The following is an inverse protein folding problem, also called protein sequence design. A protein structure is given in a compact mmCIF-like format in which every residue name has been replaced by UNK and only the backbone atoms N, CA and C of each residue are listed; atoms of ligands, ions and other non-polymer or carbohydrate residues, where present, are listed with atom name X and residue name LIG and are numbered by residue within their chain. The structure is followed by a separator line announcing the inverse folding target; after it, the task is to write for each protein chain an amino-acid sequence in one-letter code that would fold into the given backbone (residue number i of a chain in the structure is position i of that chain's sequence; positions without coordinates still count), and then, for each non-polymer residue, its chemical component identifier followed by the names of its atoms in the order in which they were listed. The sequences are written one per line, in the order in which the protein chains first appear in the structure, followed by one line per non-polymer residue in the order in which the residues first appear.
data_IF_287273360586
#
_entry.id   IF_287273360586
#
_cell.length_a   1.000
_cell.length_b   1.000
_cell.length_c   1.000
_cell.angle_alpha   90.00
_cell.angle_beta   90.00
_cell.angle_gamma   90.00
#
_symmetry.space_group_name_H-M   'P 1'
#
loop_
_entity.id
_entity.type
_entity.pdbx_description
1 polymer ?
#
# COMPACT_ATOMS: atom_id res chain seq x y z
N UNK A 1 5.22 -18.04 14.90
CA UNK A 1 4.82 -19.20 14.33
C UNK A 1 6.10 -19.58 13.66
N UNK A 2 6.94 -19.22 12.58
CA UNK A 2 8.18 -19.33 12.53
C UNK A 2 9.23 -20.52 13.18
N UNK A 3 9.48 -19.59 14.41
CA UNK A 3 10.44 -19.86 15.74
C UNK A 3 10.05 -20.53 16.33
N UNK A 4 8.37 -20.62 16.54
CA UNK A 4 7.76 -22.00 17.42
C UNK A 4 7.62 -22.99 17.15
N UNK A 5 7.44 -23.14 15.60
CA UNK A 5 7.60 -24.19 14.77
C UNK A 5 8.68 -25.04 14.59
N UNK A 6 9.74 -24.02 14.31
CA UNK A 6 11.57 -24.40 14.20
C UNK A 6 11.89 -24.60 15.36
N UNK A 7 11.37 -24.32 16.71
CA UNK A 7 12.05 -25.02 18.20
C UNK A 7 10.85 -26.32 18.55
N UNK A 8 9.82 -25.90 18.29
CA UNK A 8 8.72 -27.35 18.63
C UNK A 8 9.62 -28.67 17.30
N UNK A 9 9.76 -28.60 16.14
CA UNK A 9 10.51 -29.76 15.55
C UNK A 9 11.80 -30.09 16.22
N UNK A 10 12.81 -29.51 16.43
CA UNK A 10 14.41 -29.64 17.52
C UNK A 10 13.75 -30.43 18.84
N UNK A 11 12.45 -30.35 19.54
CA UNK A 11 12.25 -30.36 20.67
C UNK A 11 11.35 -32.33 20.79
N UNK A 12 10.93 -32.48 19.65
CA UNK A 12 10.05 -33.44 19.35
C UNK A 12 10.73 -34.56 17.74
N UNK A 13 11.24 -35.45 18.46
CA UNK A 13 11.97 -36.19 16.86
C UNK A 13 10.18 -36.95 16.68
N UNK A 14 9.11 -36.57 16.48
CA UNK A 14 8.08 -37.17 15.81
C UNK A 14 8.31 -36.94 14.10
N UNK A 15 7.52 -37.98 13.44
CA UNK A 15 7.34 -38.14 12.12
C UNK A 15 6.22 -36.88 11.76
N UNK A 16 5.06 -37.30 12.38
CA UNK A 16 4.16 -35.83 12.58
C UNK A 16 4.02 -35.01 13.49
N UNK A 17 3.77 -34.16 13.10
CA UNK A 17 3.42 -32.90 14.86
C UNK A 17 1.84 -32.63 13.53
N UNK A 18 0.60 -32.87 15.08
CA UNK A 18 -0.45 -32.07 14.58
C UNK A 18 -0.78 -30.97 14.97
N UNK A 19 -1.87 -30.30 13.85
CA UNK A 19 -1.27 -28.78 13.65
C UNK A 19 -3.40 -28.63 13.20
N UNK A 20 -3.46 -27.14 13.70
CA UNK A 20 -5.08 -26.50 13.20
C UNK A 20 -4.57 -25.62 12.57
N UNK A 21 -5.10 -25.50 11.38
CA UNK A 21 -5.45 -24.81 10.21
C UNK A 21 -6.76 -24.26 10.09
N UNK A 22 -6.36 -22.72 9.84
CA UNK A 22 -7.50 -21.38 9.47
C UNK A 22 -7.76 -21.74 8.03
N UNK A 23 -8.63 -22.21 7.31
CA UNK A 23 -8.70 -22.34 6.19
C UNK A 23 -10.00 -21.35 5.25
N UNK A 24 -10.12 -20.40 4.81
CA UNK A 24 -11.88 -19.82 4.21
C UNK A 24 -12.91 -19.82 5.61
N UNK A 25 -11.89 -19.50 6.79
CA UNK A 25 -13.01 -19.24 8.02
C UNK A 25 -13.29 -20.78 8.43
N UNK A 26 -12.07 -21.78 7.95
CA UNK A 26 -13.08 -22.91 8.78
C UNK A 26 -11.71 -23.85 9.24
N UNK A 27 -11.39 -23.60 10.61
CA UNK A 27 -10.53 -24.76 11.29
C UNK A 27 -10.52 -26.31 10.43
N UNK A 28 -9.73 -26.40 10.40
CA UNK A 28 -8.88 -27.96 9.85
C UNK A 28 -7.80 -28.36 10.32
N UNK A 29 -8.11 -29.49 11.41
CA UNK A 29 -7.36 -30.43 12.15
C UNK A 29 -6.43 -31.41 10.96
N UNK A 30 -5.27 -31.53 11.37
CA UNK A 30 -4.15 -32.10 10.35
C UNK A 30 -3.45 -32.19 10.65
N UNK A 31 -2.13 -33.25 10.16
CA UNK A 31 -0.89 -33.75 10.56
C UNK A 31 0.37 -32.98 9.34
N UNK A 32 1.54 -32.03 10.15
CA UNK A 32 2.42 -31.96 9.44
C UNK A 32 3.70 -32.70 9.81
N UNK A 33 3.62 -33.03 8.36
CA UNK A 33 5.21 -34.49 8.67
C UNK A 33 6.21 -34.38 8.56
N UNK A 34 7.35 -34.57 9.06
CA UNK A 34 9.15 -34.17 9.47
C UNK A 34 9.48 -35.30 8.34
N UNK A 35 10.34 -34.90 7.55
CA UNK A 35 11.53 -35.98 6.97
C UNK A 35 12.60 -35.34 7.15
N UNK A 36 13.44 -36.41 7.55
CA UNK A 36 15.24 -36.28 7.92
C UNK A 36 15.69 -35.98 6.67
N UNK A 37 16.25 -35.20 6.45
CA UNK A 37 17.33 -34.73 5.11
C UNK A 37 18.90 -35.03 5.19
N UNK A 38 19.36 -36.43 4.93
CA UNK A 38 20.44 -37.12 5.12
C UNK A 38 21.74 -36.35 4.71
N UNK A 39 21.19 -35.07 3.97
CA UNK A 39 22.44 -34.43 3.19
C UNK A 39 22.42 -33.39 3.97
N UNK A 40 21.61 -32.23 4.45
CA UNK A 40 21.66 -31.30 5.41
C UNK A 40 21.86 -31.59 6.76
N UNK A 41 22.02 -32.51 6.86
CA UNK A 41 21.22 -33.72 8.47
C UNK A 41 20.22 -32.23 9.43
N UNK A 42 19.07 -32.06 8.59
CA UNK A 42 17.88 -31.69 9.77
C UNK A 42 16.68 -32.48 9.44
N UNK A 43 15.93 -32.06 10.00
CA UNK A 43 14.55 -32.54 9.55
C UNK A 43 13.52 -31.41 8.76
N UNK A 44 13.02 -31.58 7.85
CA UNK A 44 12.60 -31.20 6.39
C UNK A 44 10.85 -31.38 6.81
N UNK A 45 9.83 -30.22 6.46
CA UNK A 45 8.48 -30.60 6.95
C UNK A 45 7.94 -30.09 5.36
N UNK A 46 8.33 -29.04 4.47
CA UNK A 46 7.97 -28.86 3.55
C UNK A 46 7.15 -27.62 3.68
N UNK A 47 6.85 -27.29 4.47
CA UNK A 47 5.92 -26.07 5.08
C UNK A 47 6.63 -24.72 4.37
N UNK A 48 5.90 -23.99 3.53
CA UNK A 48 6.31 -22.65 3.12
C UNK A 48 5.43 -21.83 3.80
N UNK A 49 6.04 -20.91 4.60
CA UNK A 49 5.37 -19.87 5.54
C UNK A 49 5.87 -18.27 4.72
N UNK A 50 4.85 -17.74 4.46
CA UNK A 50 5.45 -16.21 4.11
C UNK A 50 4.45 -15.17 5.07
N UNK A 51 6.24 -14.90 5.82
CA UNK A 51 5.97 -14.45 7.59
C UNK A 51 5.26 -12.68 7.25
N UNK A 52 5.79 -12.25 6.53
CA UNK A 52 5.46 -10.85 6.00
C UNK A 52 5.49 -10.59 4.24
N UNK A 53 4.60 -9.17 4.48
CA UNK A 53 4.45 -8.40 2.86
C UNK A 53 5.25 -6.93 3.14
N UNK A 54 6.17 -6.52 2.31
CA UNK A 54 7.06 -5.46 2.36
C UNK A 54 6.52 -4.97 1.33
N UNK A 55 6.24 -3.77 1.39
CA UNK A 55 6.17 -2.55 0.18
C UNK A 55 6.53 -1.08 0.13
N UNK A 56 6.67 -0.70 -0.38
CA UNK A 56 6.64 0.75 -1.27
C UNK A 56 5.74 0.97 -1.01
N UNK A 57 4.80 2.48 -0.30
CA UNK A 57 3.62 2.68 -0.39
C UNK A 57 3.66 4.02 -0.45
N UNK A 58 2.86 5.43 -0.78
CA UNK A 58 2.63 6.62 -0.33
C UNK A 58 1.87 6.69 1.14
N UNK A 59 2.35 7.59 1.78
CA UNK A 59 1.12 7.89 2.91
C UNK A 59 0.17 9.03 2.06
N UNK A 60 -0.93 9.20 2.35
CA UNK A 60 -1.75 9.96 1.92
C UNK A 60 -2.22 11.19 2.21
N UNK A 61 -2.43 11.09 3.68
CA UNK A 61 -2.61 11.87 4.49
C UNK A 61 -2.23 11.29 5.92
N UNK A 62 -2.45 12.37 6.90
CA UNK A 62 -2.78 11.99 8.01
C UNK A 62 -3.03 13.50 8.83
N UNK A 63 -3.91 12.98 10.14
CA UNK A 63 -5.06 13.63 10.71
C UNK A 63 -4.39 14.44 11.85
N UNK A 64 -3.69 15.11 12.38
CA UNK A 64 -3.49 15.49 13.59
C UNK A 64 -4.24 16.01 14.59
N UNK A 65 -5.77 15.55 14.35
CA UNK A 65 -6.65 16.06 15.68
C UNK A 65 -6.84 14.44 16.21
N UNK A 66 -6.80 13.29 15.44
CA UNK A 66 -7.17 12.36 16.04
C UNK A 66 -5.86 11.40 16.10
N UNK A 67 -4.80 11.65 15.13
CA UNK A 67 -3.41 10.58 15.14
C UNK A 67 -3.76 9.55 14.00
N UNK A 68 -4.80 9.53 13.27
CA UNK A 68 -4.69 8.37 12.35
C UNK A 68 -3.88 8.99 10.98
N UNK A 69 -4.18 8.10 9.98
CA UNK A 69 -3.50 8.23 8.57
C UNK A 69 -4.35 7.21 7.57
N UNK A 70 -4.60 7.76 6.76
CA UNK A 70 -4.72 6.60 5.15
C UNK A 70 -3.68 6.75 4.12
N UNK A 71 -3.55 5.49 3.15
CA UNK A 71 -2.13 5.32 2.77
C UNK A 71 -2.93 4.81 1.22
N UNK A 72 -1.84 4.34 0.25
CA UNK A 72 -2.43 3.81 -1.07
C UNK A 72 -3.54 3.80 -1.80
N UNK A 73 -4.49 4.26 -1.34
CA UNK A 73 -5.75 4.90 -1.96
C UNK A 73 -6.22 3.13 -2.69
N UNK A 74 -5.51 1.66 -2.26
CA UNK A 74 -6.14 0.67 -2.54
C UNK A 74 -5.61 -0.33 -1.69
N UNK A 75 -6.49 -1.47 -1.52
CA UNK A 75 -5.49 -2.72 -0.93
C UNK A 75 -4.43 -2.91 -1.06
N UNK A 76 -3.93 -3.75 -0.09
CA UNK A 76 -2.66 -5.16 -0.21
C UNK A 76 -2.82 -6.22 -0.44
N UNK A 77 -2.37 -6.82 -1.54
CA UNK A 77 -3.35 -8.39 -2.05
C UNK A 77 -2.25 -9.29 -1.50
N UNK A 78 -2.31 -10.12 -1.23
CA UNK A 78 -1.63 -11.33 -1.22
C UNK A 78 -1.29 -12.24 -2.32
N UNK A 79 -0.21 -11.30 -3.38
CA UNK A 79 -0.23 -12.26 -4.70
C UNK A 79 -0.31 -13.96 -4.61
N UNK A 80 -0.14 -14.78 -3.54
CA UNK A 80 -0.30 -16.25 -3.36
C UNK A 80 -1.62 -16.55 -3.64
N UNK A 81 -2.18 -15.44 -2.57
CA UNK A 81 -3.96 -16.74 -2.19
C UNK A 81 -4.90 -15.97 -3.29
N UNK A 82 -4.21 -14.62 -4.53
CA UNK A 82 -4.91 -13.83 -4.66
C UNK A 82 -6.30 -12.87 -3.89
N UNK A 83 -6.39 -13.02 -2.85
CA UNK A 83 -6.96 -12.12 -1.90
C UNK A 83 -6.49 -10.68 -1.19
N UNK A 84 -7.28 -10.58 -0.70
CA UNK A 84 -6.92 -8.91 -0.01
C UNK A 84 -6.29 -9.60 1.31
N UNK A 85 -4.64 -9.26 1.53
CA UNK A 85 -3.81 -9.53 2.49
C UNK A 85 -4.77 -9.59 4.28
N UNK A 86 -4.96 -10.54 4.66
CA UNK A 86 -5.00 -10.27 6.35
C UNK A 86 -4.06 -9.66 6.83
N UNK A 87 -4.44 -8.40 7.81
CA UNK A 87 -3.51 -8.00 8.46
C UNK A 87 -4.21 -8.09 10.18
N UNK A 88 -3.27 -8.76 10.48
CA UNK A 88 -3.07 -9.08 11.76
C UNK A 88 -2.49 -7.92 12.73
N UNK A 89 -1.72 -7.41 12.30
CA UNK A 89 -0.53 -6.09 12.19
C UNK A 89 0.43 -5.71 11.72
N UNK A 90 0.69 -4.22 11.67
CA UNK A 90 1.35 -4.43 10.52
C UNK A 90 1.90 -2.55 10.96
N UNK A 91 3.32 -2.42 10.64
CA UNK A 91 3.99 -0.91 10.94
C UNK A 91 4.23 -0.51 9.63
N UNK A 92 4.03 0.79 9.69
CA UNK A 92 4.65 1.72 8.63
C UNK A 92 6.24 2.36 9.29
N UNK A 93 7.57 2.87 8.11
CA UNK A 93 8.70 3.08 8.44
C UNK A 93 8.86 3.96 7.43
N UNK A 94 10.00 4.79 7.18
CA UNK A 94 10.50 6.08 6.87
C UNK A 94 11.15 4.85 5.59
N UNK A 95 10.74 5.57 4.46
CA UNK A 95 11.48 5.20 3.38
C UNK A 95 12.15 6.65 2.33
N UNK A 96 13.17 6.37 1.77
CA UNK A 96 14.18 7.07 1.07
C UNK A 96 14.11 6.42 -0.72
N UNK A 97 13.33 7.25 -1.48
CA UNK A 97 13.57 6.87 -2.81
C UNK A 97 15.40 6.76 -3.38
N UNK A 98 15.55 6.01 -3.75
CA UNK A 98 17.20 5.82 -4.38
C UNK A 98 17.15 5.88 -5.87
N UNK A 99 16.16 5.52 -6.68
CA UNK A 99 15.95 5.87 -7.84
C UNK A 99 14.75 5.46 -8.48
N UNK A 100 14.29 5.74 -9.53
CA UNK A 100 13.20 5.69 -10.82
C UNK A 100 13.17 4.64 -11.46
N UNK A 101 12.69 3.53 -11.65
CA UNK A 101 12.69 2.55 -12.94
C UNK A 101 11.32 3.06 -14.02
N UNK A 102 11.51 3.51 -14.78
CA UNK A 102 10.60 3.95 -15.53
C UNK A 102 9.55 2.89 -16.13
N UNK A 103 8.24 3.63 -16.33
CA UNK A 103 7.12 2.58 -17.14
C UNK A 103 7.46 2.51 -18.14
N UNK A 104 8.12 1.42 -19.02
CA UNK A 104 8.09 1.50 -20.40
C UNK A 104 5.78 0.44 -20.72
N UNK A 105 5.49 0.31 -22.26
CA UNK A 105 4.75 -0.48 -22.69
C UNK A 105 4.53 -1.86 -21.73
N UNK A 106 3.48 -2.04 -21.55
CA UNK A 106 3.24 -3.42 -20.81
C UNK A 106 4.12 -3.58 -19.29
N UNK A 107 5.02 -2.77 -18.90
CA UNK A 107 5.75 -2.77 -17.92
C UNK A 107 5.56 -1.56 -16.85
N UNK A 108 4.88 -1.95 -16.16
CA UNK A 108 4.73 -0.88 -15.03
C UNK A 108 6.27 -0.26 -14.59
N UNK A 109 6.45 0.71 -14.36
CA UNK A 109 7.91 1.51 -13.88
C UNK A 109 7.08 1.18 -11.76
N UNK A 110 8.86 1.75 -11.08
CA UNK A 110 8.71 1.86 -10.12
C UNK A 110 9.42 2.32 -9.68
N UNK A 111 9.22 2.72 -8.27
CA UNK A 111 9.86 3.55 -6.77
C UNK A 111 10.91 2.45 -6.49
N UNK A 112 12.47 3.07 -6.29
CA UNK A 112 13.14 2.01 -5.81
C UNK A 112 13.86 2.96 -4.21
N UNK A 113 13.11 2.15 -3.17
CA UNK A 113 13.43 2.90 -2.27
C UNK A 113 14.50 1.93 -1.13
N UNK A 114 15.13 2.61 0.34
CA UNK A 114 15.46 2.07 1.02
C UNK A 114 14.14 2.41 2.12
N UNK A 115 14.51 1.23 2.98
CA UNK A 115 13.19 1.28 4.10
C UNK A 115 14.29 1.01 6.18
N UNK A 116 14.00 2.00 6.25
CA UNK A 116 14.33 2.42 7.34
C UNK A 116 13.69 1.45 8.77
N UNK A 117 13.90 0.02 9.00
CA UNK A 117 13.29 -0.49 9.83
C UNK A 117 13.13 -0.86 11.22
N UNK A 118 13.99 0.69 11.76
CA UNK A 118 14.67 1.18 12.93
C UNK A 118 13.77 1.88 13.65
N UNK A 119 13.11 2.33 12.90
CA UNK A 119 12.32 3.44 13.32
C UNK A 119 10.56 3.10 12.84
N UNK A 120 9.53 2.76 13.78
CA UNK A 120 8.39 2.63 13.26
C UNK A 120 7.62 4.10 13.68
N UNK A 121 6.91 4.21 12.50
CA UNK A 121 5.79 5.55 11.90
C UNK A 121 4.80 5.52 12.71
N UNK A 122 4.14 4.04 12.84
CA UNK A 122 3.05 4.08 12.97
C UNK A 122 2.48 2.61 12.63
N UNK A 123 1.17 2.39 12.75
CA UNK A 123 0.68 0.74 12.74
C UNK A 123 0.10 0.77 11.78
N UNK A 124 -0.23 -0.16 10.88
CA UNK A 124 -1.50 -0.79 9.91
C UNK A 124 -2.87 -1.33 11.02
N UNK A 125 -3.83 -1.16 10.98
CA UNK A 125 -4.85 -1.21 11.82
C UNK A 125 -5.79 -2.28 10.87
N UNK A 126 -5.81 -1.16 9.00
CA UNK A 126 -6.86 -1.82 8.58
C UNK A 126 -7.02 -2.02 6.93
N UNK A 127 -7.21 -3.03 6.53
CA UNK A 127 -6.41 -3.26 4.73
C UNK A 127 -7.77 -2.96 3.69
N UNK A 128 -7.98 -2.10 3.43
CA UNK A 128 -9.75 -2.21 2.83
C UNK A 128 -9.37 -1.76 0.73
N UNK A 129 -10.25 -2.14 0.49
CA UNK A 129 -10.77 -1.85 -0.97
C UNK A 129 -9.83 -0.43 -1.63
N UNK A 130 -9.63 0.47 -0.77
CA UNK A 130 -9.74 1.74 -0.96
C UNK A 130 -8.35 2.17 -0.23
N UNK A 131 -7.34 1.48 0.42
CA UNK A 131 -6.85 2.04 1.36
C UNK A 131 -5.97 1.61 2.84
N UNK A 132 -5.14 1.47 2.91
CA UNK A 132 -4.96 1.17 4.44
C UNK A 132 -5.04 2.48 5.34
N UNK A 133 -4.90 1.56 6.78
CA UNK A 133 -5.76 3.11 7.94
C UNK A 133 -4.72 2.39 8.99
N UNK A 134 -4.79 3.38 9.78
CA UNK A 134 -4.25 2.90 11.18
C UNK A 134 -3.71 4.68 12.17
N UNK A 135 -2.75 4.34 13.23
CA UNK A 135 -2.20 5.21 13.25
C UNK A 135 -0.63 5.56 13.77
N UNK A 136 -0.37 6.68 13.89
CA UNK A 136 0.74 7.27 13.87
C UNK A 136 1.35 7.53 14.97
N UNK A 137 2.66 7.82 15.61
CA UNK A 137 3.31 8.26 16.98
C UNK A 137 3.83 9.53 16.52
N UNK A 138 4.86 9.85 15.45
CA UNK A 138 5.30 11.05 14.98
C UNK A 138 5.76 10.84 13.35
N UNK A 139 5.55 11.91 13.20
CA UNK A 139 5.46 11.83 11.32
C UNK A 139 7.06 12.76 11.19
N UNK A 140 8.23 12.88 10.53
CA UNK A 140 8.76 13.78 10.72
C UNK A 140 9.12 14.46 9.76
N UNK A 141 7.77 15.04 9.40
CA UNK A 141 8.01 15.55 8.03
C UNK A 141 6.72 17.08 7.75
N UNK A 142 7.08 18.05 7.85
CA UNK A 142 6.21 19.20 7.88
C UNK A 142 5.56 19.08 6.17
N UNK A 143 4.52 17.89 6.07
CA UNK A 143 3.32 18.37 5.40
C UNK A 143 2.71 19.60 5.19
N UNK A 144 2.18 20.25 4.10
CA UNK A 144 1.37 21.13 3.97
C UNK A 144 -0.11 20.87 4.87
N UNK A 145 -0.63 21.67 5.47
CA UNK A 145 -1.69 21.43 6.42
C UNK A 145 -2.67 21.83 5.02
N UNK A 146 -3.52 21.35 4.70
CA UNK A 146 -4.44 21.68 3.27
C UNK A 146 -5.99 20.93 3.73
N UNK A 147 -7.11 21.70 3.24
CA UNK A 147 -8.43 21.08 3.33
C UNK A 147 -8.66 19.99 2.57
N UNK A 148 -9.63 19.01 2.67
CA UNK A 148 -10.07 18.11 1.15
C UNK A 148 -11.29 19.30 0.87
N UNK A 149 -11.96 18.20 -0.11
CA UNK A 149 -13.10 18.17 -0.55
C UNK A 149 -13.88 17.35 -0.64
N UNK A 150 -15.22 17.33 -0.69
CA UNK A 150 -16.13 16.22 -1.10
C UNK A 150 -15.90 15.90 -2.18
N UNK A 151 -16.59 14.36 -2.71
CA UNK A 151 -16.40 14.02 -4.43
C UNK A 151 -17.24 14.87 -5.07
N UNK A 152 -18.45 15.56 -4.55
CA UNK A 152 -19.65 17.01 -5.55
C UNK A 152 -18.39 18.28 -5.90
N UNK A 153 -17.25 18.30 -4.94
CA UNK A 153 -16.86 19.69 -5.11
C UNK A 153 -15.40 19.01 -6.35
N UNK A 154 -15.49 18.36 -6.53
CA UNK A 154 -14.44 17.81 -8.00
C UNK A 154 -14.85 18.24 -9.35
N UNK A 155 -14.44 18.79 -10.20
CA UNK A 155 -14.16 19.04 -11.50
C UNK A 155 -13.40 18.66 -12.40
N UNK A 156 -13.99 18.28 -13.42
CA UNK A 156 -12.95 18.39 -14.76
C UNK A 156 -11.91 19.41 -14.72
N UNK A 157 -10.32 19.24 -15.11
CA UNK A 157 -9.60 20.62 -15.45
C UNK A 157 -8.22 20.35 -14.35
N UNK A 158 -7.48 21.07 -14.75
CA UNK A 158 -6.36 21.35 -13.93
C UNK A 158 -6.07 20.79 -12.76
N UNK A 159 -5.39 19.91 -11.92
CA UNK A 159 -5.32 19.44 -10.25
C UNK A 159 -3.72 19.14 -10.54
N UNK A 160 -3.04 19.29 -9.20
CA UNK A 160 -1.76 18.27 -8.99
C UNK A 160 -1.80 17.06 -8.22
N UNK A 161 -0.77 16.43 -8.49
CA UNK A 161 -0.39 15.19 -8.00
C UNK A 161 0.99 15.47 -7.26
N UNK A 162 1.09 15.04 -5.80
CA UNK A 162 2.65 15.22 -4.74
C UNK A 162 3.02 13.74 -4.64
N UNK A 163 3.82 14.15 -4.87
CA UNK A 163 4.57 12.32 -4.84
C UNK A 163 6.57 12.61 -4.59
N UNK A 164 7.09 11.65 -4.24
CA UNK A 164 8.70 11.72 -4.23
C UNK A 164 9.05 11.19 -5.36
N UNK A 165 9.90 11.43 -6.58
CA UNK A 165 10.88 10.64 -6.91
C UNK A 165 12.09 10.73 -6.68
N UNK A 166 12.86 11.62 -5.55
CA UNK A 166 14.32 10.77 -5.41
C UNK A 166 14.32 11.67 -3.60
N UNK A 167 14.74 11.20 -2.90
CA UNK A 167 15.24 11.17 -1.59
C UNK A 167 13.93 10.80 -0.57
N UNK A 168 13.37 11.90 0.38
CA UNK A 168 12.07 11.80 0.92
C UNK A 168 11.28 13.18 0.62
N UNK A 169 11.58 13.74 -0.55
CA UNK A 169 11.15 15.28 -0.69
C UNK A 169 9.82 15.46 -1.92
N UNK A 170 8.49 15.69 -1.04
CA UNK A 170 7.88 15.57 -1.61
C UNK A 170 7.08 17.03 -2.65
N UNK A 171 7.42 16.86 -4.19
CA UNK A 171 6.62 17.18 -4.81
C UNK A 171 6.04 17.65 -5.69
N UNK A 172 5.19 18.54 -5.90
CA UNK A 172 4.13 18.88 -6.54
C UNK A 172 3.86 19.01 -8.41
N UNK A 173 3.38 17.67 -9.08
CA UNK A 173 3.18 17.35 -10.02
C UNK A 173 1.89 17.83 -11.07
N UNK A 174 1.80 18.54 -12.49
CA UNK A 174 0.66 18.64 -12.84
C UNK A 174 -0.32 17.48 -13.37
N UNK A 175 -1.21 17.35 -13.22
CA UNK A 175 -2.25 16.56 -13.94
C UNK A 175 -3.37 17.15 -14.11
N UNK A 176 -3.88 16.25 -15.45
CA UNK A 176 -5.27 16.88 -15.78
C UNK A 176 -6.63 16.05 -15.83
N UNK A 177 -7.90 16.37 -15.18
CA UNK A 177 -8.60 15.35 -14.77
C UNK A 177 -9.48 15.50 -16.18
N UNK A 178 -9.80 14.25 -16.63
CA UNK A 178 -10.76 13.73 -17.71
C UNK A 178 -12.11 13.55 -17.34
N UNK A 179 -12.10 12.93 -16.47
CA UNK A 179 -13.25 11.92 -16.00
C UNK A 179 -14.14 11.92 -14.52
N UNK A 180 -14.74 12.19 -14.02
CA UNK A 180 -15.36 11.84 -12.68
C UNK A 180 -16.26 11.29 -12.44
N UNK A 181 -16.55 9.86 -11.88
CA UNK A 181 -16.83 8.51 -11.83
C UNK A 181 -18.06 9.07 -10.27
N UNK A 182 -19.27 9.46 -10.42
CA UNK A 182 -19.93 9.82 -9.09
C UNK A 182 -20.42 8.28 -8.67
N UNK A 183 -19.99 8.23 -7.65
CA UNK A 183 -20.39 6.83 -6.75
C UNK A 183 -20.89 6.98 -5.26
N UNK A 184 -21.66 5.91 -5.28
CA UNK A 184 -22.98 6.12 -4.15
C UNK A 184 -21.68 5.10 -2.52
N UNK A 185 -20.93 4.47 -3.36
CA UNK A 185 -19.55 3.62 -2.40
C UNK A 185 -18.68 4.06 -2.77
N UNK A 186 -17.53 3.81 -1.90
CA UNK A 186 -16.06 4.59 -2.52
C UNK A 186 -15.66 3.09 -3.44
N UNK A 187 -14.85 3.43 -3.78
CA UNK A 187 -14.60 3.01 -5.42
C UNK A 187 -12.60 3.18 -5.38
N UNK A 188 -12.17 2.76 -6.37
CA UNK A 188 -10.77 2.79 -6.31
C UNK A 188 -10.99 3.91 -7.84
N UNK A 189 -11.68 3.61 -8.78
CA UNK A 189 -11.59 4.69 -9.99
C UNK A 189 -12.70 6.00 -9.70
N UNK A 190 -12.92 6.47 -8.71
CA UNK A 190 -13.26 7.73 -8.39
C UNK A 190 -13.22 9.13 -9.21
N UNK A 191 -12.24 9.05 -9.84
CA UNK A 191 -10.97 10.28 -10.86
C UNK A 191 -10.35 9.47 -11.57
N UNK A 192 -10.65 10.34 -12.99
CA UNK A 192 -9.63 9.61 -14.13
C UNK A 192 -9.01 10.65 -14.63
N UNK A 193 -7.80 10.73 -14.25
CA UNK A 193 -6.73 11.90 -14.98
C UNK A 193 -5.64 11.29 -16.17
N UNK A 194 -4.62 12.31 -16.62
CA UNK A 194 -4.05 12.13 -17.60
C UNK A 194 -2.36 13.15 -16.82
N UNK A 195 -1.89 12.31 -16.56
CA UNK A 195 -0.14 13.41 -16.38
C UNK A 195 0.24 13.88 -17.59
N UNK A 196 0.17 15.45 -17.65
CA UNK A 196 0.50 16.45 -18.18
C UNK A 196 2.18 17.13 -17.64
N UNK A 197 2.31 16.71 -16.58
CA UNK A 197 3.96 17.47 -16.15
C UNK A 197 5.12 17.04 -16.83
N UNK A 198 5.47 17.59 -17.54
CA UNK A 198 6.57 17.09 -18.50
C UNK A 198 8.51 16.27 -17.68
N UNK A 199 8.45 17.24 -16.22
CA UNK A 199 9.06 16.81 -15.56
C UNK A 199 8.92 15.30 -15.06
N UNK A 200 7.84 15.25 -14.38
CA UNK A 200 7.45 13.33 -13.92
C UNK A 200 7.44 13.00 -14.99
N UNK A 201 7.24 13.52 -16.18
CA UNK A 201 7.09 11.95 -17.31
C UNK A 201 7.96 11.83 -18.35
N UNK A 202 9.16 12.67 -17.83
CA UNK A 202 10.54 12.42 -18.44
C UNK A 202 11.38 11.76 -17.34
N UNK A 203 11.13 11.80 -16.05
CA UNK A 203 11.84 11.11 -14.69
C UNK A 203 11.01 9.35 -14.94
N UNK A 204 9.97 9.31 -15.31
CA UNK A 204 8.97 8.34 -14.66
C UNK A 204 8.31 7.23 -15.90
N UNK A 205 8.04 8.36 -17.08
CA UNK A 205 6.95 7.67 -18.22
C UNK A 205 5.22 7.79 -17.90
N UNK A 206 5.22 8.31 -16.55
CA UNK A 206 3.95 8.33 -15.95
C UNK A 206 3.46 7.90 -14.49
N UNK A 207 2.93 7.59 -14.58
CA UNK A 207 2.43 6.82 -13.46
C UNK A 207 3.22 5.55 -13.19
N UNK A 208 3.71 5.12 -11.80
CA UNK A 208 4.34 3.86 -11.19
C UNK A 208 4.23 3.43 -10.40
N UNK A 209 4.78 2.24 -10.04
CA UNK A 209 4.39 1.71 -8.42
C UNK A 209 5.11 2.18 -7.33
N UNK A 210 3.95 2.51 -6.42
CA UNK A 210 5.01 3.21 -5.39
C UNK A 210 4.29 4.84 -5.72
N UNK A 211 3.52 5.29 -6.27
CA UNK A 211 2.76 6.44 -6.52
C UNK A 211 1.18 6.42 -5.97
N UNK A 212 1.18 4.91 -5.79
CA UNK A 212 -0.15 4.64 -5.21
C UNK A 212 -0.27 5.37 -3.77
N UNK A 213 -1.43 6.07 -3.81
CA UNK A 213 -1.44 6.80 -2.32
C UNK A 213 -1.40 7.99 -2.87
N UNK A 214 -0.58 8.78 -3.62
CA UNK A 214 -0.14 10.20 -3.81
C UNK A 214 -1.27 11.18 -3.86
N UNK A 215 -1.39 12.26 -3.13
CA UNK A 215 -2.59 12.47 -2.97
C UNK A 215 -2.56 13.55 -4.07
N UNK A 216 -3.81 13.89 -4.20
CA UNK A 216 -4.34 14.63 -5.54
C UNK A 216 -4.96 15.95 -5.38
N UNK A 217 -4.51 17.12 -5.79
CA UNK A 217 -5.07 18.33 -4.85
C UNK A 217 -5.41 18.83 -6.36
N UNK A 218 -6.84 20.02 -6.14
CA UNK A 218 -7.36 20.41 -7.09
C UNK A 218 -8.22 21.43 -6.22
N UNK A 219 -8.07 22.96 -6.58
CA UNK A 219 -8.53 23.92 -5.88
C UNK A 219 -7.95 24.25 -4.29
N UNK A 220 -6.59 24.20 -4.66
CA UNK A 220 -5.77 23.70 -2.75
C UNK A 220 -6.63 23.14 -2.03
N UNK A 221 -7.07 22.23 -2.39
CA UNK A 221 -8.10 21.11 -1.20
C UNK A 221 -7.38 19.50 -1.86
N UNK A 222 -7.17 19.17 -0.79
CA UNK A 222 -7.02 17.14 -1.15
C UNK A 222 -8.33 16.55 -1.63
N UNK A 223 -8.58 15.88 -2.77
CA UNK A 223 -9.32 15.56 -3.49
C UNK A 223 -9.51 13.94 -3.20
N UNK A 224 -8.26 13.80 -3.61
CA UNK A 224 -8.27 12.16 -3.74
C UNK A 224 -6.84 12.00 -3.16
N UNK A 225 -6.55 10.19 -3.78
CA UNK A 225 -5.38 10.00 -4.17
C UNK A 225 -5.36 8.64 -4.78
N UNK A 226 -4.02 9.06 -5.75
CA UNK A 226 -3.94 7.94 -6.71
C UNK A 226 -4.05 6.49 -6.39
N UNK A 227 -4.62 5.62 -7.14
CA UNK A 227 -4.78 4.04 -6.89
C UNK A 227 -4.19 3.01 -8.05
N UNK A 228 -4.46 3.33 -9.23
CA UNK A 228 -3.83 2.34 -9.70
C UNK A 228 -3.10 3.17 -11.30
N UNK A 229 -2.01 2.54 -11.58
CA UNK A 229 -1.56 2.75 -12.64
C UNK A 229 -2.07 1.65 -14.39
N UNK A 230 -2.82 2.17 -15.33
CA UNK A 230 -2.73 1.59 -16.67
C UNK A 230 -1.52 0.71 -17.05
N UNK A 231 -1.09 -0.06 -16.87
CA UNK A 231 0.11 -0.56 -17.37
C UNK A 231 0.18 -0.35 -19.22
N UNK A 232 -1.12 -0.69 -19.89
CA UNK A 232 -0.37 -0.13 -20.99
C UNK A 232 -0.43 0.90 -21.69
N UNK A 233 -0.94 2.00 -20.56
CA UNK A 233 -1.27 3.54 -20.93
C UNK A 233 -0.57 4.34 -19.69
N UNK A 234 0.63 4.34 -19.17
CA UNK A 234 1.48 4.65 -17.66
C UNK A 234 0.62 6.14 -17.55
N UNK A 235 0.12 6.86 -18.53
CA UNK A 235 0.26 8.79 -18.42
C UNK A 235 -1.03 8.91 -18.14
N UNK A 236 -1.88 7.63 -17.97
CA UNK A 236 -2.90 7.56 -17.18
C UNK A 236 -3.04 6.96 -16.06
N UNK A 237 -4.25 7.53 -15.55
CA UNK A 237 -4.33 7.56 -13.75
C UNK A 237 -5.91 7.41 -13.36
N UNK A 238 -5.91 6.51 -11.97
CA UNK A 238 -7.57 6.34 -11.61
C UNK A 238 -6.90 7.21 -9.62
N UNK A 239 -8.05 7.53 -9.63
CA UNK A 239 -7.84 7.85 -7.87
C UNK A 239 -9.31 7.61 -7.46
N UNK A 240 -8.73 7.26 -5.68
CA UNK A 240 -9.95 7.12 -5.04
C UNK A 240 -9.97 8.68 -4.40
N UNK A 241 -11.66 8.49 -4.01
CA UNK A 241 -11.92 10.50 -3.66
C UNK A 241 -11.36 10.07 -2.06
N UNK A 242 -10.92 11.05 -1.70
CA UNK A 242 -10.24 11.76 -0.20
C UNK A 242 -11.68 11.56 0.69
N UNK A 243 -12.75 11.99 -0.01
CA UNK A 243 -14.10 11.87 1.44
C UNK A 243 -14.45 10.32 1.55
N UNK A 244 -13.76 9.25 0.94
CA UNK A 244 -14.27 7.88 1.12
C UNK A 244 -13.12 7.50 2.20
N UNK A 245 -11.75 7.85 2.19
CA UNK A 245 -10.94 7.76 2.80
C UNK A 245 -10.86 7.88 3.74
N UNK A 246 -11.54 9.50 4.20
CA UNK A 246 -11.63 9.51 5.65
C UNK A 246 -13.00 9.36 6.15
N UNK A 247 -13.71 9.03 5.88
CA UNK A 247 -14.94 8.32 6.17
C UNK A 247 -14.22 6.88 7.19
N UNK A 248 -13.54 5.94 6.06
CA UNK A 248 -12.95 4.78 6.72
C UNK A 248 -11.72 4.94 8.13
N UNK A 249 -11.44 6.11 8.01
CA UNK A 249 -10.23 6.39 9.16
C UNK A 249 -11.10 6.79 10.31
N UNK A 250 -11.94 7.84 10.03
CA UNK A 250 -13.03 8.02 11.39
C UNK A 250 -13.37 6.81 12.05
N UNK A 251 -13.83 6.16 11.43
CA UNK A 251 -13.76 4.50 11.98
C UNK A 251 -13.06 4.23 13.16
N UNK A 252 -11.95 4.24 12.87
CA UNK A 252 -10.55 3.96 14.34
C UNK A 252 -10.14 5.12 14.77
N UNK A 253 -11.37 6.04 15.03
CA UNK A 253 -10.71 7.62 15.76
C UNK A 253 -11.47 7.04 17.43
#
# INVERSE_FOLDING_TARGET
MQRELLTYQRTQSKDSIPITVLRKNQLIETSLFNVYDETDKVYKCGLYVKDKIVGVGTLTYYDPSNHTYGALGHEIMDTDLQEIADIQAGSIYPANVSSIQKAQQNHAGEKRATIDFTRVLGTIRENTRIGIYGTYVQLGRNAPLMEWADAQSVHKGKAQLYTVLHGDEVQAFSINITKIHHQHIGDVKGIEFIVDDPVLLAQTNGIIQGMSGSPIVQDNKIIGAVTHVITNDPIHGYGVFIEWMLSNSKKLA
#
